data_IF_760819649077
#
_entry.id   IF_760819649077
#
_cell.length_a   1.000
_cell.length_b   1.000
_cell.length_c   1.000
_cell.angle_alpha   90.00
_cell.angle_beta   90.00
_cell.angle_gamma   90.00
#
_symmetry.space_group_name_H-M   'P 1'
#
loop_
_entity.id
_entity.type
_entity.pdbx_description
1 polymer ?
#
# COMPACT_ATOMS: atom_id res chain seq x y z
N UNK A 1 -0.01 -3.13 -8.47
CA UNK A 1 -0.31 -4.43 -7.72
C UNK A 1 -1.89 -4.58 -8.57
N UNK A 2 -2.35 -5.93 -8.05
CA UNK A 2 -3.71 -6.30 -8.34
C UNK A 2 -4.48 -6.98 -7.31
N UNK A 3 -5.33 -5.74 -6.63
CA UNK A 3 -6.41 -5.88 -5.84
C UNK A 3 -7.45 -6.92 -5.81
N UNK A 4 -7.33 -8.25 -5.04
CA UNK A 4 -8.54 -9.05 -5.45
C UNK A 4 -9.22 -9.65 -3.77
N UNK A 5 -10.34 -8.50 -3.28
CA UNK A 5 -10.71 -8.51 -1.55
C UNK A 5 -11.56 -10.25 -1.88
N UNK A 6 -11.39 -10.72 -1.11
CA UNK A 6 -11.77 -11.99 -0.32
C UNK A 6 -13.07 -12.34 0.71
N UNK A 7 -12.30 -11.64 2.05
CA UNK A 7 -12.98 -11.49 3.13
C UNK A 7 -12.15 -10.44 4.12
N UNK A 8 -13.33 -10.26 5.29
CA UNK A 8 -12.51 -9.39 5.89
C UNK A 8 -12.53 -8.09 5.76
N UNK A 9 -11.38 -7.12 5.66
CA UNK A 9 -11.23 -5.81 5.77
C UNK A 9 -10.51 -5.58 4.36
N UNK A 10 -10.50 -6.78 3.78
CA UNK A 10 -9.33 -7.02 2.49
C UNK A 10 -10.55 -6.06 1.46
N UNK A 11 -12.05 -5.83 1.29
CA UNK A 11 -12.88 -4.98 0.36
C UNK A 11 -12.28 -3.52 1.09
N UNK A 12 -12.52 -3.29 2.20
CA UNK A 12 -11.87 -1.58 1.99
C UNK A 12 -10.65 -1.11 1.77
N UNK A 13 -9.66 -2.01 2.30
CA UNK A 13 -7.54 -2.41 1.71
C UNK A 13 -8.12 -2.07 -0.04
N UNK A 14 -8.96 -2.18 -0.37
CA UNK A 14 -9.06 -2.91 -1.61
C UNK A 14 -9.44 -1.16 -2.38
N UNK A 15 -10.34 -0.47 -1.51
CA UNK A 15 -10.73 1.04 -2.33
C UNK A 15 -9.82 1.65 -1.79
N UNK A 16 -8.80 1.34 -0.58
CA UNK A 16 -7.75 2.85 -0.19
C UNK A 16 -6.49 2.40 -1.22
N UNK A 17 -6.18 1.36 -1.28
CA UNK A 17 -5.44 1.28 -2.34
C UNK A 17 -5.03 1.25 -3.88
N UNK A 18 -6.51 1.25 -4.09
CA UNK A 18 -6.58 1.19 -6.04
C UNK A 18 -7.67 2.94 -6.04
N UNK A 19 -8.58 3.51 -5.00
CA UNK A 19 -8.95 4.86 -5.14
C UNK A 19 -8.13 5.95 -4.43
N UNK A 20 -7.70 5.85 -2.99
CA UNK A 20 -7.07 6.45 -2.43
C UNK A 20 -5.76 6.68 -2.64
N UNK A 21 -4.93 5.43 -2.46
CA UNK A 21 -3.43 5.73 -2.53
C UNK A 21 -2.72 5.17 -4.15
N UNK A 22 -3.59 4.91 -5.54
CA UNK A 22 -3.56 5.15 -6.84
C UNK A 22 -2.22 3.72 -6.76
N UNK A 23 -2.44 2.78 -5.51
CA UNK A 23 -1.33 1.93 -6.00
C UNK A 23 -1.55 0.65 -6.19
N UNK A 24 -3.23 0.58 -7.13
CA UNK A 24 -3.59 -1.15 -6.86
C UNK A 24 -4.59 -0.48 -8.76
N UNK A 25 -4.39 -1.81 -9.32
CA UNK A 25 -5.79 -2.07 -10.11
C UNK A 25 -6.92 -3.28 -9.39
N UNK A 26 -7.99 -3.04 -9.70
CA UNK A 26 -8.43 -3.86 -9.05
C UNK A 26 -9.21 -5.06 -10.00
N UNK A 27 -9.51 -6.22 -9.52
CA UNK A 27 -9.90 -7.70 -10.12
C UNK A 27 -11.38 -6.70 -10.78
N UNK A 28 -11.39 -7.17 -12.33
CA UNK A 28 -12.93 -6.94 -12.76
C UNK A 28 -13.68 -7.92 -12.39
N UNK A 29 -14.95 -7.13 -12.18
CA UNK A 29 -16.36 -7.61 -11.33
C UNK A 29 -16.96 -8.99 -12.04
N UNK A 30 -16.50 -9.18 -13.38
CA UNK A 30 -17.26 -10.45 -14.05
C UNK A 30 -15.83 -11.66 -13.77
N UNK A 31 -14.72 -11.47 -13.20
CA UNK A 31 -13.57 -12.22 -13.25
C UNK A 31 -13.56 -13.43 -14.00
N UNK A 32 -14.05 -13.14 -15.61
CA UNK A 32 -13.58 -13.74 -16.77
C UNK A 32 -11.86 -13.55 -16.97
N UNK A 33 -11.05 -14.72 -17.53
CA UNK A 33 -9.60 -15.13 -17.54
C UNK A 33 -9.26 -13.50 -18.28
N UNK A 34 -9.99 -13.82 -19.44
CA UNK A 34 -9.37 -12.44 -20.69
C UNK A 34 -9.27 -11.08 -19.93
N UNK A 35 -10.11 -10.84 -18.51
CA UNK A 35 -10.32 -9.75 -18.47
C UNK A 35 -8.84 -9.40 -17.33
N UNK A 36 -9.01 -10.70 -16.52
CA UNK A 36 -8.12 -10.69 -15.59
C UNK A 36 -6.63 -10.61 -15.99
N UNK A 37 -6.39 -11.43 -17.56
CA UNK A 37 -4.84 -11.89 -17.98
C UNK A 37 -4.88 -10.19 -18.87
N UNK A 38 -6.04 -9.21 -19.18
CA UNK A 38 -5.33 -7.66 -19.34
C UNK A 38 -5.35 -7.20 -18.52
N UNK A 39 -5.68 -7.25 -17.16
CA UNK A 39 -5.71 -5.79 -15.91
C UNK A 39 -3.99 -6.52 -15.43
N UNK A 40 -4.03 -7.81 -14.84
CA UNK A 40 -2.21 -8.19 -14.88
C UNK A 40 -1.51 -7.90 -16.11
N UNK A 41 -1.59 -8.02 -17.13
CA UNK A 41 -0.60 -7.35 -18.26
C UNK A 41 -0.83 -5.62 -18.39
N UNK A 42 -1.48 -5.52 -17.92
CA UNK A 42 -1.57 -3.27 -17.88
C UNK A 42 -0.62 -3.12 -16.26
N UNK A 43 -1.02 -3.60 -15.58
CA UNK A 43 -0.33 -3.76 -14.03
C UNK A 43 1.20 -3.80 -14.33
N UNK A 44 1.52 -4.98 -15.28
CA UNK A 44 2.96 -5.61 -15.38
C UNK A 44 3.84 -4.61 -16.71
N UNK A 45 3.50 -4.40 -17.33
CA UNK A 45 3.85 -3.77 -18.63
C UNK A 45 3.27 -2.44 -19.02
N UNK A 46 1.70 -2.24 -19.05
CA UNK A 46 1.31 -1.15 -19.64
C UNK A 46 2.02 0.00 -19.45
N UNK A 47 1.46 1.11 -20.12
CA UNK A 47 2.00 2.37 -20.03
C UNK A 47 1.46 3.51 -19.90
N UNK A 48 -0.06 3.05 -19.69
CA UNK A 48 -1.12 3.64 -19.01
C UNK A 48 -0.79 3.60 -17.55
N UNK A 49 -2.30 3.16 -17.15
CA UNK A 49 -2.52 2.79 -15.63
C UNK A 49 -1.77 2.26 -14.80
N UNK A 50 -1.31 1.38 -16.10
CA UNK A 50 -0.25 0.58 -14.91
C UNK A 50 1.25 1.01 -14.62
N UNK A 51 1.57 1.94 -15.53
CA UNK A 51 2.52 2.80 -14.90
C UNK A 51 2.72 3.85 -14.19
N UNK A 52 1.57 4.48 -13.85
CA UNK A 52 1.06 5.04 -12.90
C UNK A 52 0.95 4.40 -11.76
N UNK A 53 0.50 3.44 -11.79
CA UNK A 53 0.35 2.09 -10.30
C UNK A 53 2.06 2.03 -9.97
N UNK A 54 2.57 1.24 -10.81
CA UNK A 54 4.19 1.17 -10.66
C UNK A 54 4.84 2.57 -10.07
N UNK A 55 4.83 3.79 -10.41
CA UNK A 55 5.05 5.16 -10.21
C UNK A 55 4.60 5.53 -8.56
N UNK A 56 3.49 5.67 -8.67
CA UNK A 56 3.14 5.95 -7.06
C UNK A 56 3.64 4.62 -6.05
N UNK A 57 3.47 3.34 -6.24
CA UNK A 57 4.12 2.36 -5.54
C UNK A 57 5.44 2.87 -5.53
N UNK A 58 6.22 3.53 -6.17
CA UNK A 58 7.68 3.17 -5.59
C UNK A 58 7.87 4.82 -4.75
N UNK A 59 7.15 5.82 -5.50
CA UNK A 59 6.89 6.98 -4.37
C UNK A 59 6.91 6.40 -3.39
N UNK A 60 5.54 5.57 -2.83
CA UNK A 60 5.13 4.93 -1.72
C UNK A 60 6.29 4.33 -0.73
N UNK A 61 6.84 3.74 -1.34
CA UNK A 61 7.78 2.66 -0.56
C UNK A 61 9.13 3.31 -0.75
N UNK A 62 9.12 4.69 -1.06
CA UNK A 62 10.36 5.64 -0.42
C UNK A 62 10.10 6.26 0.72
N UNK A 63 9.45 6.75 0.44
CA UNK A 63 8.54 7.63 1.89
C UNK A 63 8.14 6.39 3.36
N UNK A 64 8.04 5.13 2.94
CA UNK A 64 8.01 3.97 3.82
C UNK A 64 9.18 3.93 4.51
N UNK A 65 10.14 3.51 3.23
CA UNK A 65 11.42 3.43 4.25
C UNK A 65 12.53 4.69 4.59
N UNK A 66 11.70 5.69 4.31
CA UNK A 66 12.24 7.04 5.20
C UNK A 66 11.94 7.27 6.22
N UNK A 67 10.43 7.10 6.27
CA UNK A 67 10.14 7.09 7.58
C UNK A 67 10.66 6.21 8.66
N UNK A 68 11.02 4.38 8.32
CA UNK A 68 11.35 3.60 8.99
C UNK A 68 12.99 3.85 8.98
N UNK A 69 13.80 4.78 8.97
CA UNK A 69 14.81 5.13 8.89
C UNK A 69 15.27 5.47 10.41
N UNK A 70 16.43 5.22 11.22
CA UNK A 70 16.70 6.45 12.35
C UNK A 70 16.20 7.89 12.36
N UNK A 71 15.74 8.47 13.19
CA UNK A 71 14.83 9.40 13.06
C UNK A 71 14.15 10.01 11.96
N UNK A 72 13.41 8.63 11.54
CA UNK A 72 12.59 8.71 10.71
C UNK A 72 11.20 8.58 11.33
N UNK A 73 10.20 8.97 10.93
CA UNK A 73 8.92 9.55 11.49
C UNK A 73 7.71 8.29 12.73
N UNK A 74 7.99 7.36 11.89
CA UNK A 74 7.72 5.74 12.35
C UNK A 74 8.57 5.26 13.23
N UNK A 75 9.76 5.43 13.39
CA UNK A 75 11.00 5.22 14.45
C UNK A 75 10.56 6.20 15.47
N UNK A 76 10.46 7.39 15.32
CA UNK A 76 10.33 8.65 16.45
C UNK A 76 9.28 8.08 17.42
N UNK A 77 7.89 7.91 16.56
CA UNK A 77 6.76 7.68 17.05
C UNK A 77 6.98 6.29 17.83
N UNK A 78 7.27 5.26 17.60
CA UNK A 78 7.58 3.91 18.05
C UNK A 78 8.38 4.33 19.14
N UNK A 79 9.63 5.27 19.19
CA UNK A 79 10.53 5.74 20.60
C UNK A 79 9.60 6.17 21.33
N UNK A 80 8.44 7.24 21.24
CA UNK A 80 7.99 7.65 21.60
C UNK A 80 6.80 7.19 22.76
N UNK A 81 6.49 5.60 22.28
CA UNK A 81 5.36 5.01 23.01
C UNK A 81 6.77 4.09 23.74
N UNK A 82 7.63 3.45 23.90
CA UNK A 82 8.25 2.85 24.21
C UNK A 82 9.04 3.93 25.29
N UNK A 83 8.95 5.02 25.25
CA UNK A 83 9.37 5.64 26.20
C UNK A 83 8.49 5.85 27.57
N UNK A 84 6.83 5.92 26.80
CA UNK A 84 6.11 5.61 27.44
C UNK A 84 5.97 4.93 28.30
N UNK A 85 6.25 3.65 27.93
CA UNK A 85 6.00 2.17 28.44
C UNK A 85 7.01 1.92 29.45
N UNK A 86 8.16 3.21 29.35
CA UNK A 86 9.77 2.22 30.25
C UNK A 86 9.43 3.43 31.49
N UNK A 87 9.22 4.46 31.30
CA UNK A 87 9.01 5.88 32.34
C UNK A 87 8.26 5.64 32.66
N UNK A 88 7.96 4.41 33.50
CA UNK A 88 6.38 4.32 34.12
C UNK A 88 6.63 5.18 35.60
N UNK A 89 6.07 6.39 35.84
CA UNK A 89 6.14 6.84 37.45
C UNK A 89 7.50 7.39 37.97
N UNK A 90 8.30 7.07 37.62
CA UNK A 90 9.40 7.71 38.04
C UNK A 90 10.45 8.22 36.99
N UNK A 91 10.77 9.33 36.62
CA UNK A 91 10.90 10.23 35.91
C UNK A 91 10.32 11.54 35.58
#
# INVERSE_FOLDING_TARGET
MVAWPLFAERQQNAVMLSEGAGAAMRVPATKRKEEIAMTVTEVMVGQGKGAEVRANVAALQKLATEALLEGGATTAALDEVVRKWTCGEYC
#
